data_IF_569789144796
#
_entry.id   IF_569789144796
#
_cell.length_a   1.000
_cell.length_b   1.000
_cell.length_c   1.000
_cell.angle_alpha   90.00
_cell.angle_beta   90.00
_cell.angle_gamma   90.00
#
_symmetry.space_group_name_H-M   'P 1'
#
loop_
_entity.id
_entity.type
_entity.pdbx_description
1 polymer ?
#
# COMPACT_ATOMS: atom_id res chain seq x y z
N UNK A 1 -7.06 -32.50 -0.24
CA UNK A 1 -7.08 -31.37 1.06
C UNK A 1 -6.00 -31.56 1.71
N UNK A 2 -5.53 -32.56 2.36
CA UNK A 2 -4.00 -32.54 2.83
C UNK A 2 -3.33 -32.27 2.31
N UNK A 3 -2.78 -31.75 1.00
CA UNK A 3 -1.50 -31.48 0.60
C UNK A 3 -0.96 -29.69 0.76
N UNK A 4 -2.68 -29.31 0.73
CA UNK A 4 -2.18 -27.89 0.88
C UNK A 4 -2.26 -27.42 2.42
N UNK A 5 -2.57 -27.60 2.99
CA UNK A 5 -2.84 -27.51 4.32
C UNK A 5 -1.72 -26.53 4.96
N UNK A 6 -0.28 -26.89 4.37
CA UNK A 6 0.40 -25.91 4.47
C UNK A 6 1.32 -24.70 3.90
N UNK A 7 1.05 -24.53 2.82
CA UNK A 7 1.02 -23.97 1.52
C UNK A 7 0.44 -22.53 1.97
N UNK A 8 1.55 -21.73 2.95
CA UNK A 8 1.87 -20.28 3.03
C UNK A 8 1.75 -19.37 1.54
N UNK A 9 0.74 -18.64 1.16
CA UNK A 9 1.11 -17.31 0.35
C UNK A 9 2.08 -17.34 0.44
N UNK A 10 2.97 -16.38 -0.48
CA UNK A 10 4.26 -15.74 0.04
C UNK A 10 4.16 -14.53 -1.53
N UNK A 11 4.40 -13.66 -0.71
CA UNK A 11 4.41 -12.30 -2.22
C UNK A 11 5.83 -11.45 -1.51
N UNK A 12 6.53 -10.91 -2.43
CA UNK A 12 7.38 -10.14 -2.86
C UNK A 12 7.24 -8.90 -3.41
N UNK A 13 7.27 -7.49 -2.25
CA UNK A 13 7.71 -6.35 -2.82
C UNK A 13 8.56 -6.07 -2.79
N UNK A 14 8.85 -5.40 -4.25
CA UNK A 14 10.02 -4.28 -4.44
C UNK A 14 9.59 -3.46 -4.70
N UNK A 15 10.16 -2.24 -4.00
CA UNK A 15 10.14 -1.14 -4.15
C UNK A 15 11.42 -0.16 -4.81
N UNK A 16 11.85 0.66 -5.97
CA UNK A 16 13.30 0.99 -7.10
C UNK A 16 13.12 2.41 -7.09
N UNK A 17 11.32 3.40 -6.73
CA UNK A 17 11.26 4.35 -7.12
C UNK A 17 11.42 5.39 -5.76
N UNK A 18 12.23 5.20 -4.95
CA UNK A 18 12.06 6.05 -3.36
C UNK A 18 12.12 7.24 -3.49
N UNK A 19 11.77 7.98 -2.59
CA UNK A 19 12.11 9.15 -2.33
C UNK A 19 12.99 9.86 -1.46
N UNK A 20 13.96 10.77 -1.08
CA UNK A 20 15.39 10.83 -0.43
C UNK A 20 14.48 10.74 1.01
N UNK A 21 13.22 11.10 1.37
CA UNK A 21 12.84 10.89 2.68
C UNK A 21 12.55 9.37 2.74
N UNK A 22 11.43 8.82 2.12
CA UNK A 22 11.16 7.14 2.25
C UNK A 22 12.70 6.75 2.75
N UNK A 23 13.59 6.79 1.84
CA UNK A 23 15.49 6.21 1.77
C UNK A 23 15.69 6.28 3.37
N UNK A 24 15.53 7.58 3.48
CA UNK A 24 16.11 7.92 5.30
C UNK A 24 15.49 6.97 6.17
N UNK A 25 14.44 7.19 6.15
CA UNK A 25 13.24 6.56 7.01
C UNK A 25 13.29 4.61 6.88
N UNK A 26 13.70 4.49 5.81
CA UNK A 26 14.24 3.22 5.70
C UNK A 26 15.34 2.58 5.58
N UNK A 27 16.34 3.08 5.62
CA UNK A 27 17.30 2.51 5.59
C UNK A 27 18.03 1.62 6.23
N UNK A 28 17.32 0.51 7.29
CA UNK A 28 17.73 -0.70 7.55
C UNK A 28 17.13 -1.81 6.54
N UNK A 29 16.41 -1.19 5.52
CA UNK A 29 15.82 -1.88 4.08
C UNK A 29 16.26 -1.40 3.06
N UNK A 30 16.82 -0.59 3.00
CA UNK A 30 17.07 0.15 1.37
C UNK A 30 18.19 -0.05 0.88
N UNK A 31 18.40 -0.94 -0.03
CA UNK A 31 19.79 -1.58 -0.70
C UNK A 31 19.74 -1.45 -1.93
N UNK A 32 20.91 -0.89 -2.79
CA UNK A 32 20.89 -1.03 -4.47
C UNK A 32 19.67 -0.24 -4.98
N UNK A 33 19.31 0.52 -4.13
CA UNK A 33 18.14 1.47 -4.37
C UNK A 33 16.58 1.15 -4.54
N UNK A 34 16.58 -0.34 -3.97
CA UNK A 34 15.53 -0.66 -3.38
C UNK A 34 15.08 -0.81 -1.87
N UNK A 35 13.83 -1.31 -1.96
CA UNK A 35 13.61 -2.58 -0.33
C UNK A 35 12.53 -3.15 -1.12
N UNK A 36 13.14 -4.50 -0.37
CA UNK A 36 12.57 -5.46 -0.77
C UNK A 36 11.21 -6.19 1.07
N UNK A 37 10.16 -6.33 0.64
CA UNK A 37 9.36 -6.80 1.61
C UNK A 37 8.68 -8.33 1.10
N UNK A 38 9.08 -9.10 2.10
CA UNK A 38 8.14 -10.63 1.98
C UNK A 38 7.03 -10.11 3.09
N UNK A 39 5.79 -10.71 2.32
CA UNK A 39 4.02 -10.63 2.83
C UNK A 39 4.46 -12.47 3.18
N UNK A 40 3.83 -12.98 3.91
CA UNK A 40 3.55 -14.40 4.23
C UNK A 40 2.23 -14.35 4.61
N UNK A 41 1.06 -14.80 4.24
CA UNK A 41 0.16 -14.78 4.17
C UNK A 41 -0.68 -16.66 4.28
N UNK A 42 -1.43 -16.88 5.36
CA UNK A 42 -2.10 -18.38 5.69
C UNK A 42 -3.44 -18.18 6.43
N UNK A 43 -3.89 -19.63 6.14
CA UNK A 43 -4.95 -20.12 7.25
C UNK A 43 -5.02 -20.42 8.25
N UNK A 44 -5.56 -20.38 8.97
CA UNK A 44 -5.54 -21.81 10.29
C UNK A 44 -6.62 -22.14 10.45
N UNK A 45 -6.20 -23.28 11.11
CA UNK A 45 -7.34 -24.33 10.88
C UNK A 45 -8.06 -23.91 11.50
N UNK A 46 -9.07 -23.11 11.75
CA UNK A 46 -10.08 -21.97 12.24
C UNK A 46 -10.63 -21.37 11.43
N UNK A 47 -9.96 -21.64 10.10
CA UNK A 47 -10.27 -21.04 8.60
C UNK A 47 -10.04 -19.77 9.15
N UNK A 48 -9.24 -18.75 9.77
CA UNK A 48 -9.18 -17.30 9.47
C UNK A 48 -7.67 -17.11 9.09
N UNK A 49 -7.95 -16.37 8.40
CA UNK A 49 -6.26 -15.49 7.34
C UNK A 49 -5.70 -14.88 8.62
N UNK A 50 -4.77 -15.63 8.83
CA UNK A 50 -3.45 -14.63 9.29
C UNK A 50 -2.21 -14.02 8.01
N UNK A 51 -1.61 -13.14 8.39
CA UNK A 51 -0.49 -12.42 7.68
C UNK A 51 0.49 -11.84 8.18
N UNK A 52 2.06 -12.32 7.76
CA UNK A 52 3.11 -11.60 8.52
C UNK A 52 3.76 -10.78 7.25
N UNK A 53 4.34 -9.50 7.60
CA UNK A 53 5.61 -8.55 6.95
C UNK A 53 7.37 -8.94 7.56
N UNK A 54 8.02 -8.99 6.43
CA UNK A 54 9.35 -8.74 7.13
C UNK A 54 10.10 -8.26 5.32
N UNK A 55 10.61 -7.06 6.40
CA UNK A 55 11.99 -6.56 5.07
C UNK A 55 13.07 -7.31 5.22
N UNK A 56 14.09 -7.62 3.70
CA UNK A 56 15.22 -8.03 3.82
C UNK A 56 16.10 -7.13 4.22
N UNK A 57 17.05 -7.36 4.98
CA UNK A 57 18.23 -6.82 5.32
C UNK A 57 19.45 -7.11 5.01
N UNK A 58 20.35 -6.48 4.72
CA UNK A 58 21.77 -6.87 4.14
C UNK A 58 22.22 -7.94 5.89
N UNK A 59 22.74 -8.80 5.52
CA UNK A 59 23.51 -9.58 6.31
C UNK A 59 25.02 -9.80 5.65
N UNK A 60 26.10 -10.29 6.46
CA UNK A 60 27.37 -10.86 5.59
C UNK A 60 26.89 -12.48 5.64
N UNK A 61 27.54 -12.98 4.11
CA UNK A 61 27.63 -14.20 4.44
C UNK A 61 28.09 -14.92 5.46
N UNK A 62 27.67 -15.90 6.48
CA UNK A 62 28.42 -16.36 7.27
C UNK A 62 29.47 -17.06 6.86
N UNK A 63 30.31 -16.88 7.55
CA UNK A 63 31.71 -17.46 7.38
C UNK A 63 31.72 -19.10 7.37
N UNK A 64 31.64 -19.95 6.09
CA UNK A 64 31.93 -21.43 5.97
C UNK A 64 31.99 -21.97 5.05
N UNK A 65 33.84 -22.50 5.43
CA UNK A 65 34.59 -22.95 4.60
C UNK A 65 34.15 -23.94 4.15
N UNK A 66 34.33 -24.72 2.85
CA UNK A 66 33.75 -25.66 2.40
C UNK A 66 34.32 -26.75 3.14
N UNK A 67 33.08 -27.53 4.23
CA UNK A 67 33.83 -28.68 5.01
C UNK A 67 33.12 -28.34 6.17
N UNK A 68 32.78 -27.17 6.90
CA UNK A 68 32.15 -27.07 8.25
C UNK A 68 31.27 -28.31 8.82
N UNK A 69 31.64 -28.87 9.58
CA UNK A 69 30.42 -29.56 10.24
C UNK A 69 29.25 -29.17 10.38
N UNK A 70 28.00 -29.81 10.03
CA UNK A 70 26.54 -29.20 10.25
C UNK A 70 26.79 -28.57 12.00
N UNK A 71 26.88 -28.90 13.01
CA UNK A 71 27.17 -28.49 14.27
C UNK A 71 27.35 -27.51 14.10
N UNK A 72 28.37 -27.02 14.01
CA UNK A 72 28.98 -25.74 14.08
C UNK A 72 28.36 -24.66 13.37
N UNK A 73 28.22 -25.19 12.08
CA UNK A 73 27.04 -23.98 11.36
C UNK A 73 25.36 -23.80 12.09
N UNK A 74 25.24 -24.60 12.63
CA UNK A 74 23.76 -24.48 13.38
C UNK A 74 24.26 -23.75 14.45
N UNK A 75 25.64 -23.76 15.30
CA UNK A 75 25.76 -23.36 16.42
C UNK A 75 25.89 -21.24 16.23
N UNK A 76 26.56 -21.17 14.66
CA UNK A 76 26.76 -20.14 14.30
C UNK A 76 25.26 -19.17 13.59
N UNK A 77 24.26 -20.07 13.37
CA UNK A 77 23.46 -19.82 13.21
C UNK A 77 22.05 -19.53 14.01
N UNK A 78 22.19 -20.28 15.46
CA UNK A 78 21.26 -19.64 16.36
C UNK A 78 21.67 -18.89 17.71
N UNK A 79 20.50 -18.55 18.07
CA UNK A 79 20.37 -17.05 18.70
C UNK A 79 20.55 -17.33 20.23
N UNK A 80 20.08 -18.99 20.65
CA UNK A 80 20.44 -19.73 22.13
C UNK A 80 21.40 -20.67 22.13
N UNK A 81 22.58 -20.43 22.11
CA UNK A 81 23.54 -22.09 22.50
C UNK A 81 24.54 -21.38 23.25
N UNK A 82 25.20 -22.17 24.37
CA UNK A 82 25.96 -22.41 24.91
C UNK A 82 26.91 -22.84 24.31
N UNK A 83 28.42 -22.70 24.56
CA UNK A 83 29.98 -22.70 23.86
C UNK A 83 29.95 -24.67 23.69
N UNK A 84 29.86 -25.02 22.50
CA UNK A 84 30.48 -26.55 22.48
C UNK A 84 31.66 -26.82 22.51
N UNK A 85 32.36 -28.01 22.40
CA UNK A 85 33.78 -28.00 22.20
C UNK A 85 34.10 -28.27 20.90
N UNK A 86 35.29 -27.46 20.00
CA UNK A 86 35.49 -27.48 18.93
C UNK A 86 36.68 -27.82 18.28
N UNK A 87 37.10 -28.90 18.36
CA UNK A 87 37.93 -30.22 18.17
C UNK A 87 39.05 -29.78 16.76
N UNK A 88 38.11 -29.49 15.81
CA UNK A 88 38.18 -29.62 14.47
C UNK A 88 38.33 -28.02 13.58
N UNK A 89 38.57 -27.22 14.63
CA UNK A 89 38.23 -25.78 13.72
C UNK A 89 39.52 -24.78 14.84
N UNK A 90 40.50 -25.30 14.58
CA UNK A 90 41.82 -23.82 15.92
C UNK A 90 41.61 -22.62 15.68
N UNK A 91 41.54 -22.07 14.26
CA UNK A 91 41.43 -20.87 13.64
C UNK A 91 40.23 -20.00 14.51
N UNK A 92 38.99 -20.30 13.33
CA UNK A 92 37.66 -19.97 14.05
C UNK A 92 37.40 -20.14 15.84
N UNK A 93 37.69 -21.03 16.28
CA UNK A 93 37.75 -21.24 18.03
C UNK A 93 38.51 -20.32 18.53
N UNK A 94 40.06 -20.19 18.34
CA UNK A 94 40.71 -18.96 18.92
C UNK A 94 39.88 -17.70 18.83
N UNK A 95 39.28 -17.52 17.48
CA UNK A 95 38.56 -15.80 17.25
C UNK A 95 37.04 -15.93 18.30
N UNK A 96 36.47 -17.19 18.51
CA UNK A 96 35.60 -16.98 19.33
C UNK A 96 35.42 -17.12 20.55
N UNK A 97 36.76 -17.83 21.32
CA UNK A 97 37.41 -17.99 22.54
C UNK A 97 37.73 -16.08 22.69
N UNK A 98 38.64 -15.92 21.80
CA UNK A 98 39.01 -14.55 22.26
C UNK A 98 37.94 -12.95 22.25
N UNK A 99 36.69 -13.58 21.85
CA UNK A 99 35.75 -12.65 21.23
C UNK A 99 34.74 -12.21 21.84
N UNK A 100 34.20 -13.77 22.53
CA UNK A 100 33.03 -13.64 22.93
C UNK A 100 32.93 -13.78 24.27
N UNK A 101 32.48 -13.12 25.23
CA UNK A 101 32.55 -13.57 26.45
C UNK A 101 31.79 -14.55 27.24
N UNK A 102 32.22 -15.65 28.15
CA UNK A 102 31.98 -16.96 29.02
C UNK A 102 30.00 -16.68 28.52
N UNK A 103 29.34 -17.11 27.75
CA UNK A 103 28.28 -16.90 27.44
C UNK A 103 27.34 -17.39 26.38
N UNK A 104 26.48 -16.64 26.10
CA UNK A 104 25.36 -16.76 24.95
C UNK A 104 26.23 -15.83 24.14
N UNK A 105 25.98 -16.33 22.47
CA UNK A 105 26.30 -15.64 21.62
C UNK A 105 25.24 -14.56 20.92
N UNK A 106 25.13 -13.32 21.46
CA UNK A 106 24.29 -12.34 20.80
C UNK A 106 24.57 -12.40 19.65
N UNK A 107 23.47 -11.44 18.58
CA UNK A 107 23.63 -10.58 17.61
C UNK A 107 25.07 -9.90 16.57
N UNK A 108 25.31 -9.03 18.32
CA UNK A 108 26.62 -8.08 18.03
C UNK A 108 28.08 -8.98 17.97
N UNK A 109 28.04 -10.39 18.54
CA UNK A 109 29.14 -10.97 19.04
C UNK A 109 29.48 -11.80 17.70
N UNK A 110 28.06 -11.74 16.60
CA UNK A 110 28.21 -13.01 15.13
C UNK A 110 29.08 -11.78 14.89
N UNK A 111 28.72 -10.08 14.63
CA UNK A 111 29.47 -9.04 13.88
C UNK A 111 30.63 -9.10 13.94
N UNK A 112 31.65 -8.82 15.50
CA UNK A 112 32.67 -9.34 15.69
C UNK A 112 33.74 -10.02 15.23
N UNK A 113 32.96 -11.42 15.73
CA UNK A 113 33.48 -12.68 15.08
C UNK A 113 33.83 -12.68 13.59
N UNK A 114 32.98 -12.30 12.82
CA UNK A 114 32.85 -11.98 10.89
C UNK A 114 33.88 -10.82 11.15
N UNK A 115 33.90 -9.72 11.72
CA UNK A 115 34.94 -8.63 11.27
C UNK A 115 36.88 -9.09 11.77
N UNK A 116 36.81 -9.82 12.78
CA UNK A 116 38.17 -10.39 13.17
C UNK A 116 38.15 -11.55 11.94
N UNK A 117 37.83 -12.44 12.07
CA UNK A 117 38.15 -13.26 10.74
C UNK A 117 38.15 -12.25 9.45
N UNK A 118 37.63 -11.61 8.74
CA UNK A 118 37.61 -11.27 7.69
C UNK A 118 38.78 -10.21 7.48
N UNK A 119 39.31 -9.48 8.80
CA UNK A 119 40.78 -9.18 9.00
C UNK A 119 41.98 -9.92 9.03
N UNK A 120 41.44 -11.25 9.14
CA UNK A 120 42.72 -12.52 9.07
C UNK A 120 42.84 -13.26 7.46
N UNK A 121 41.52 -12.96 6.77
CA UNK A 121 41.38 -13.91 5.53
C UNK A 121 41.09 -12.33 4.45
N UNK A 122 41.90 -11.95 3.85
CA UNK A 122 41.42 -10.17 3.45
C UNK A 122 41.64 -10.97 1.58
N UNK A 123 42.15 -12.24 1.74
CA UNK A 123 41.86 -13.08 0.05
C UNK A 123 40.34 -13.49 -0.03
N UNK A 124 39.09 -13.42 1.12
CA UNK A 124 37.74 -13.57 1.30
C UNK A 124 36.97 -12.32 0.61
N UNK A 125 36.55 -12.34 -0.12
CA UNK A 125 35.42 -11.50 -1.01
C UNK A 125 34.30 -11.98 0.44
N UNK A 126 34.05 -10.21 1.14
CA UNK A 126 32.49 -10.16 1.74
C UNK A 126 31.90 -10.69 0.73
N UNK A 127 31.05 -11.18 0.53
CA UNK A 127 29.57 -11.69 -0.10
C UNK A 127 28.20 -11.09 1.06
N UNK A 128 27.95 -9.99 0.51
CA UNK A 128 26.87 -9.31 1.21
C UNK A 128 25.80 -10.24 0.64
N UNK A 129 24.73 -10.71 1.50
CA UNK A 129 23.10 -11.62 0.92
C UNK A 129 22.51 -10.94 1.23
N UNK A 130 21.22 -10.95 1.05
CA UNK A 130 19.83 -10.57 1.36
C UNK A 130 19.14 -11.57 2.90
N UNK A 131 18.59 -11.47 3.39
CA UNK A 131 18.00 -11.77 4.59
C UNK A 131 16.79 -11.50 4.79
N UNK A 132 15.46 -12.26 5.46
CA UNK A 132 14.68 -12.03 5.80
C UNK A 132 14.71 -11.36 7.42
N UNK A 133 14.42 -10.37 7.94
CA UNK A 133 14.44 -9.61 8.57
C UNK A 133 13.12 -10.90 9.90
N UNK A 134 14.62 -11.21 10.99
CA UNK A 134 13.55 -11.59 12.06
C UNK A 134 12.52 -10.66 12.79
N UNK A 135 12.64 -9.46 12.66
CA UNK A 135 11.66 -8.05 12.93
C UNK A 135 10.71 -8.21 12.03
N UNK A 136 9.49 -8.28 12.60
CA UNK A 136 8.12 -7.83 11.63
C UNK A 136 8.77 -6.09 10.91
N UNK A 137 8.27 -6.06 9.56
CA UNK A 137 8.19 -4.73 9.28
C UNK A 137 6.91 -3.57 9.32
N UNK A 138 7.13 -2.92 10.08
CA UNK A 138 5.99 -2.08 10.44
C UNK A 138 5.72 -1.31 9.75
N UNK A 139 6.63 -1.10 8.26
CA UNK A 139 6.41 -0.13 7.68
C UNK A 139 5.24 -0.10 6.97
N UNK A 140 4.19 -0.83 6.85
CA UNK A 140 3.17 -1.07 6.13
C UNK A 140 2.00 -0.79 6.93
N UNK A 141 1.66 -0.49 8.19
CA UNK A 141 0.71 -1.12 9.39
C UNK A 141 0.43 0.80 9.61
N UNK A 142 0.08 1.61 8.67
CA UNK A 142 -1.12 2.42 8.63
C UNK A 142 -0.86 3.03 7.70
N UNK A 143 -2.35 2.99 7.01
CA UNK A 143 -3.19 4.19 6.78
C UNK A 143 -2.69 5.89 7.13
N UNK A 144 -2.22 6.90 7.16
CA UNK A 144 -1.56 7.96 7.71
C UNK A 144 -0.31 7.88 8.56
N UNK A 145 0.28 7.15 8.43
CA UNK A 145 2.08 7.54 9.00
C UNK A 145 3.02 7.66 7.64
N UNK A 146 3.87 8.98 8.06
CA UNK A 146 4.42 9.57 7.04
C UNK A 146 6.22 8.91 7.55
N UNK A 147 6.17 8.38 8.04
CA UNK A 147 7.90 7.00 8.20
C UNK A 147 7.62 5.98 7.11
N UNK A 148 7.00 6.16 6.62
CA UNK A 148 6.88 5.01 5.75
C UNK A 148 7.45 5.06 4.16
N UNK A 149 7.04 3.85 3.33
CA UNK A 149 7.66 4.07 1.40
C UNK A 149 6.26 4.95 1.20
N UNK A 150 5.90 5.89 1.54
CA UNK A 150 4.76 6.24 0.70
C UNK A 150 3.49 6.38 1.59
N UNK A 151 3.02 7.13 0.45
CA UNK A 151 0.66 7.23 1.47
C UNK A 151 0.05 6.26 0.59
N UNK A 152 -0.63 5.17 1.10
CA UNK A 152 -1.56 4.30 0.50
C UNK A 152 -2.56 4.62 0.70
N UNK A 153 -3.88 4.78 -0.66
CA UNK A 153 -5.34 5.41 -0.36
C UNK A 153 -5.79 3.95 -0.82
N UNK A 154 -6.43 3.44 0.00
CA UNK A 154 -7.05 1.97 -0.22
C UNK A 154 -9.08 2.66 -0.43
N UNK A 155 -9.53 2.59 -1.89
CA UNK A 155 -11.08 2.79 -1.76
C UNK A 155 -11.49 1.64 -2.22
N UNK A 156 -12.14 1.15 -1.14
CA UNK A 156 -13.08 -0.52 -1.98
C UNK A 156 -14.53 0.26 -2.66
N UNK A 157 -14.46 -1.43 -2.92
CA UNK A 157 -16.41 -1.53 -3.73
C UNK A 157 -17.15 -1.15 -2.98
N UNK A 158 -18.30 0.04 -2.42
CA UNK A 158 -18.63 0.58 -2.02
C UNK A 158 -20.02 -0.43 -1.79
N UNK A 159 -20.21 -0.93 -0.76
CA UNK A 159 -21.76 -1.34 -0.18
C UNK A 159 -22.12 -0.24 0.92
N UNK A 160 -22.05 0.83 1.25
CA UNK A 160 -21.96 1.76 2.00
C UNK A 160 -21.11 3.17 1.69
N UNK A 161 -21.31 3.80 0.66
CA UNK A 161 -20.13 4.81 0.70
C UNK A 161 -20.35 6.01 1.85
N UNK A 162 -21.12 6.10 2.65
CA UNK A 162 -20.92 7.13 3.45
C UNK A 162 -19.78 7.27 4.59
N UNK A 163 -19.12 5.71 4.61
CA UNK A 163 -18.30 5.95 6.08
C UNK A 163 -16.77 6.54 5.06
N UNK A 164 -16.64 6.54 4.27
CA UNK A 164 -15.56 6.69 3.37
C UNK A 164 -15.53 8.20 3.15
N UNK A 165 -16.55 8.84 3.16
CA UNK A 165 -16.80 10.17 2.73
C UNK A 165 -17.77 10.88 3.51
N UNK A 166 -17.56 10.05 4.90
CA UNK A 166 -17.54 10.83 6.28
C UNK A 166 -16.68 12.00 6.28
N UNK A 167 -16.75 13.60 6.14
CA UNK A 167 -15.47 14.42 6.33
C UNK A 167 -15.33 14.76 7.79
N UNK A 168 -16.51 14.29 8.63
CA UNK A 168 -16.25 14.09 10.46
C UNK A 168 -15.43 13.45 11.08
N UNK A 169 -15.15 11.65 10.11
CA UNK A 169 -14.39 10.41 10.84
C UNK A 169 -12.82 10.90 10.38
N UNK A 170 -11.70 11.35 10.81
CA UNK A 170 -10.53 11.21 10.46
C UNK A 170 -9.75 10.03 9.62
N UNK A 171 -10.32 8.80 9.61
CA UNK A 171 -10.20 7.51 9.08
C UNK A 171 -10.37 7.85 7.89
N UNK A 172 -11.53 8.53 7.40
CA UNK A 172 -12.00 8.53 5.80
C UNK A 172 -10.45 8.65 4.98
N UNK A 173 -10.66 8.37 3.77
CA UNK A 173 -9.19 8.70 2.65
C UNK A 173 -9.61 10.18 2.42
N UNK A 174 -10.93 10.39 1.81
CA UNK A 174 -11.10 11.55 1.62
C UNK A 174 -11.31 12.78 2.45
N UNK A 175 -11.34 12.29 3.73
CA UNK A 175 -10.74 13.68 4.72
C UNK A 175 -9.39 13.67 5.45
N UNK A 176 -8.83 12.37 5.48
CA UNK A 176 -6.87 12.63 5.14
C UNK A 176 -6.06 13.38 3.69
N UNK A 177 -6.60 13.03 2.84
CA UNK A 177 -6.58 13.84 1.19
C UNK A 177 -6.64 15.19 1.71
N UNK A 178 -8.07 15.29 1.78
CA UNK A 178 -8.15 17.08 2.35
C UNK A 178 -7.28 17.69 3.32
N UNK A 179 -6.95 16.65 4.14
CA UNK A 179 -6.07 17.44 5.47
C UNK A 179 -4.74 17.86 4.86
N UNK A 180 -4.31 16.56 4.25
CA UNK A 180 -3.21 17.12 3.07
C UNK A 180 -3.35 18.22 2.97
N UNK A 181 -4.08 18.37 1.64
CA UNK A 181 -4.39 19.29 0.84
C UNK A 181 -4.17 20.76 1.24
N UNK A 182 -4.97 20.72 2.38
CA UNK A 182 -5.14 21.91 3.32
C UNK A 182 -4.15 22.14 4.26
N UNK A 183 -3.14 21.73 4.68
CA UNK A 183 -2.21 21.50 5.47
C UNK A 183 -1.26 22.35 5.16
N UNK A 184 -1.34 22.06 3.14
CA UNK A 184 -0.01 22.21 1.92
C UNK A 184 -0.67 23.86 1.54
N UNK A 185 -1.16 24.29 1.47
CA UNK A 185 -2.01 25.36 2.02
C UNK A 185 -2.00 26.35 2.58
N UNK A 186 -1.17 26.02 4.00
CA UNK A 186 -0.95 27.06 5.03
C UNK A 186 0.12 27.85 4.66
N UNK A 187 0.26 28.97 4.64
CA UNK A 187 1.57 30.33 4.76
C UNK A 187 1.76 30.04 6.42
N UNK A 188 3.24 29.78 6.49
CA UNK A 188 3.93 29.93 7.20
C UNK A 188 4.19 30.86 8.44
N UNK A 189 2.88 31.58 8.14
CA UNK A 189 2.51 33.45 9.14
C UNK A 189 1.50 32.51 10.30
N UNK A 190 0.63 31.91 9.68
CA UNK A 190 -0.28 31.00 9.98
C UNK A 190 0.06 29.99 11.40
N UNK A 191 1.03 29.13 11.16
CA UNK A 191 1.42 28.27 11.95
C UNK A 191 1.60 28.91 13.30
N UNK A 192 2.82 30.07 12.88
CA UNK A 192 3.68 31.19 14.15
C UNK A 192 2.55 31.57 15.06
N UNK A 193 1.23 32.26 14.47
CA UNK A 193 -0.04 32.73 15.38
C UNK A 193 -0.65 31.92 15.99
N UNK A 194 -0.62 30.65 15.27
CA UNK A 194 -1.65 29.22 15.99
C UNK A 194 -0.66 29.08 17.47
N UNK A 195 0.60 28.47 17.35
CA UNK A 195 1.38 28.03 18.52
C UNK A 195 1.67 29.19 19.21
N UNK A 196 1.51 30.50 19.31
CA UNK A 196 0.82 31.32 20.56
C UNK A 196 0.38 31.56 20.92
N UNK A 197 -1.30 31.54 20.17
CA UNK A 197 -2.55 31.31 20.79
C UNK A 197 -2.24 30.04 21.58
N UNK A 198 -1.55 28.80 21.21
CA UNK A 198 -1.79 27.75 22.12
C UNK A 198 -0.70 27.77 23.37
N UNK A 199 0.16 28.61 23.04
CA UNK A 199 0.65 29.19 24.84
C UNK A 199 0.12 30.08 25.45
N UNK A 200 -0.91 30.50 25.13
CA UNK A 200 -2.07 31.26 25.76
C UNK A 200 -2.85 30.72 26.49
N UNK A 201 -3.22 29.70 25.86
CA UNK A 201 -4.32 28.91 26.14
C UNK A 201 -3.80 27.84 27.01
N UNK A 202 -3.02 27.36 26.63
CA UNK A 202 -2.14 26.44 28.19
C UNK A 202 -1.81 27.47 29.51
N UNK A 203 -1.52 29.30 29.15
CA UNK A 203 -1.05 29.57 30.38
C UNK A 203 -2.59 29.94 31.43
N UNK A 204 -3.62 30.09 30.83
CA UNK A 204 -5.25 30.82 30.70
C UNK A 204 -5.74 29.08 31.66
N UNK A 205 -5.35 28.01 31.19
CA UNK A 205 -5.78 26.74 31.71
C UNK A 205 -5.20 26.62 33.18
N UNK A 206 -3.72 26.66 33.10
CA UNK A 206 -2.63 26.36 34.31
C UNK A 206 -3.18 27.20 35.17
N UNK A 207 -3.89 28.70 34.97
CA UNK A 207 -4.25 29.43 36.06
C UNK A 207 -5.63 29.22 36.50
N UNK A 208 -6.51 28.65 35.66
CA UNK A 208 -7.50 28.04 36.43
C UNK A 208 -7.36 26.98 37.16
N UNK A 209 -7.00 26.21 36.80
CA UNK A 209 -6.41 24.88 37.66
C UNK A 209 -5.99 25.34 39.00
N UNK A 210 -5.11 25.98 38.70
CA UNK A 210 -4.04 26.51 40.25
C UNK A 210 -5.52 27.71 41.23
N UNK A 211 -6.19 27.80 40.34
CA UNK A 211 -7.39 29.00 41.32
C UNK A 211 -8.33 27.41 42.31
N UNK A 212 -8.85 26.97 40.94
CA UNK A 212 -9.46 25.47 41.60
C UNK A 212 -8.51 24.58 42.57
N UNK A 213 -7.83 24.52 42.57
CA UNK A 213 -6.51 23.71 43.48
C UNK A 213 -6.49 24.30 44.92
N UNK A 214 -6.52 25.76 44.92
CA UNK A 214 -6.47 26.41 45.81
C UNK A 214 -7.98 26.87 46.49
N UNK A 215 -9.06 26.64 45.81
CA UNK A 215 -10.24 26.69 46.62
C UNK A 215 -10.65 25.44 47.06
N UNK A 216 -10.33 24.55 46.59
CA UNK A 216 -10.29 23.03 47.17
C UNK A 216 -9.40 22.46 48.14
N UNK A 217 -8.18 23.17 48.08
CA UNK A 217 -7.51 23.41 49.33
C UNK A 217 -8.13 24.19 50.55
N UNK A 218 -8.55 25.28 50.40
CA UNK A 218 -9.39 26.20 51.34
C UNK A 218 -10.24 25.34 52.10
N UNK A 219 -11.00 24.46 51.15
CA UNK A 219 -12.03 24.15 51.24
C UNK A 219 -11.95 22.63 52.81
N UNK A 220 -10.73 21.92 52.11
CA UNK A 220 -10.12 21.01 52.64
C UNK A 220 -9.22 21.18 53.94
N UNK A 221 -8.97 21.68 54.26
CA UNK A 221 -7.96 22.40 55.63
C UNK A 221 -8.95 21.57 56.69
N UNK A 222 -9.78 21.81 57.25
CA UNK A 222 -11.16 21.67 57.64
C UNK A 222 -10.89 20.40 58.46
N UNK A 223 -10.35 19.22 57.37
CA UNK A 223 -9.86 17.68 57.09
C UNK A 223 -8.20 17.46 57.32
N UNK A 224 -7.56 18.84 57.62
CA UNK A 224 -6.65 18.25 57.44
C UNK A 224 -5.42 17.68 56.55
N UNK A 225 -5.97 17.79 55.45
CA UNK A 225 -5.49 17.47 53.73
C UNK A 225 -5.55 18.46 52.53
N UNK A 226 -4.73 17.92 51.92
CA UNK A 226 -4.73 18.32 50.58
C UNK A 226 -4.48 17.72 49.75
N UNK A 227 -5.12 18.52 47.94
CA UNK A 227 -5.08 17.71 47.20
C UNK A 227 -4.22 18.75 45.98
N UNK A 228 -3.26 18.39 45.45
CA UNK A 228 -2.63 18.19 43.91
C UNK A 228 -3.21 18.24 42.75
N UNK A 229 -3.47 19.10 42.24
CA UNK A 229 -4.16 18.84 40.71
C UNK A 229 -3.11 19.23 39.50
N UNK A 230 -2.01 17.97 39.22
CA UNK A 230 -1.44 18.34 38.08
C UNK A 230 -2.40 18.18 36.71
N UNK A 231 -2.12 18.78 35.82
CA UNK A 231 -2.38 19.49 34.50
C UNK A 231 -1.05 18.52 33.85
N UNK A 232 -2.09 17.51 33.57
CA UNK A 232 -1.12 16.42 32.13
C UNK A 232 -1.02 16.56 30.85
N UNK A 233 0.41 17.08 30.50
CA UNK A 233 0.70 17.31 29.06
C UNK A 233 -0.17 17.33 28.09
N UNK A 234 -1.29 17.60 27.83
CA UNK A 234 -2.20 16.90 26.58
C UNK A 234 -1.19 16.99 25.10
N UNK A 235 -0.40 16.18 25.11
CA UNK A 235 0.28 15.49 23.53
C UNK A 235 -0.98 16.76 22.28
N UNK A 236 -1.13 17.96 22.51
CA UNK A 236 -2.18 18.52 21.26
C UNK A 236 -1.40 17.83 20.03
N UNK A 237 -1.82 16.86 19.44
CA UNK A 237 -1.16 16.92 17.93
C UNK A 237 -1.17 17.84 17.38
N UNK A 238 0.21 17.60 16.74
CA UNK A 238 0.48 18.91 15.30
C UNK A 238 -0.74 19.06 14.59
N UNK A 239 -1.65 18.11 14.18
CA UNK A 239 -2.59 18.18 13.43
C UNK A 239 -3.60 19.44 13.84
N UNK A 240 -3.60 20.43 13.09
CA UNK A 240 -4.55 21.71 12.93
C UNK A 240 -5.73 20.39 12.53
N UNK A 241 -6.91 20.93 13.68
CA UNK A 241 -8.50 19.89 13.11
C UNK A 241 -9.01 20.89 12.23
N UNK A 242 -8.50 20.48 10.91
CA UNK A 242 -9.22 21.32 9.74
C UNK A 242 -10.62 20.31 10.03
N UNK A 243 -11.75 21.33 10.09
CA UNK A 243 -13.29 20.48 10.31
C UNK A 243 -13.51 21.37 8.35
N UNK A 244 -13.43 20.38 7.65
CA UNK A 244 -14.22 20.93 6.27
C UNK A 244 -15.52 20.29 6.15
N UNK A 245 -16.43 21.54 5.96
CA UNK A 245 -17.89 21.35 5.62
C UNK A 245 -17.81 21.78 4.25
N UNK A 246 -17.81 20.58 3.40
CA UNK A 246 -18.22 20.84 2.08
C UNK A 246 -19.65 20.93 1.33
N UNK A 247 -20.50 21.94 0.85
CA UNK A 247 -21.75 21.73 0.21
C UNK A 247 -21.53 21.84 -0.76
N UNK A 248 -22.88 20.93 -1.49
CA UNK A 248 -23.09 21.16 -2.97
C UNK A 248 -25.00 21.64 -3.00
N UNK A 249 -24.38 22.69 -4.09
CA UNK A 249 -25.83 23.20 -4.59
C UNK A 249 -26.46 23.04 -5.58
N UNK A 250 -27.65 22.06 -5.65
CA UNK A 250 -28.27 21.64 -6.99
C UNK A 250 -29.65 22.30 -6.69
N UNK A 251 -29.76 23.67 -6.29
CA UNK A 251 -31.34 23.61 -6.09
C UNK A 251 -31.35 24.42 -4.40
N UNK A 252 -30.77 23.20 -3.52
CA UNK A 252 -30.33 23.27 -2.10
C UNK A 252 -29.10 22.80 -1.81
N UNK A 253 -28.46 23.48 -0.77
CA UNK A 253 -27.60 23.70 -0.05
C UNK A 253 -27.43 22.31 1.29
N UNK A 254 -26.65 21.53 0.80
CA UNK A 254 -26.96 19.97 1.28
C UNK A 254 -24.55 19.41 1.35
N UNK A 255 -24.96 18.68 2.67
CA UNK A 255 -23.76 18.17 2.31
C UNK A 255 -23.05 17.27 1.51
N UNK A 256 -21.97 17.03 0.89
CA UNK A 256 -21.85 15.28 -0.03
C UNK A 256 -22.20 14.20 0.37
N UNK A 257 -21.87 13.88 1.98
CA UNK A 257 -22.89 12.60 2.64
C UNK A 257 -24.57 12.41 1.97
N UNK A 258 -24.87 13.75 1.76
CA UNK A 258 -26.62 13.48 1.02
C UNK A 258 -26.38 13.47 0.00
N UNK A 259 -25.62 13.22 -1.01
CA UNK A 259 -25.31 13.17 -2.50
C UNK A 259 -25.22 11.69 -2.89
N UNK A 260 -25.32 11.72 -4.22
CA UNK A 260 -25.71 10.21 -5.18
C UNK A 260 -23.87 9.77 -4.75
N UNK A 261 -24.44 8.59 -4.87
CA UNK A 261 -23.02 7.81 -4.72
C UNK A 261 -22.23 8.37 -5.68
N UNK A 262 -22.51 8.58 -7.09
CA UNK A 262 -21.76 8.27 -8.25
C UNK A 262 -21.39 9.91 -8.33
N UNK A 263 -21.96 10.60 -7.88
CA UNK A 263 -21.32 12.20 -7.37
C UNK A 263 -20.65 12.02 -6.10
N UNK A 264 -20.38 11.68 -4.94
CA UNK A 264 -19.34 11.52 -4.40
C UNK A 264 -18.50 10.89 -5.01
N UNK A 265 -18.24 9.65 -5.75
CA UNK A 265 -17.09 8.85 -5.90
C UNK A 265 -16.75 9.88 -7.31
N UNK A 266 -17.28 10.58 -8.21
CA UNK A 266 -16.66 11.89 -9.00
C UNK A 266 -15.69 12.77 -8.43
N UNK A 267 -16.58 13.18 -7.40
CA UNK A 267 -15.89 14.34 -6.21
C UNK A 267 -14.08 13.93 -5.89
N UNK A 268 -14.54 12.54 -5.12
CA UNK A 268 -13.36 11.91 -4.88
C UNK A 268 -12.29 12.13 -6.18
N UNK A 269 -12.00 11.99 -7.31
CA UNK A 269 -11.63 11.42 -8.33
C UNK A 269 -10.89 12.65 -8.45
N UNK A 270 -12.15 14.00 -8.51
CA UNK A 270 -11.21 15.48 -8.66
C UNK A 270 -10.95 15.90 -7.55
N UNK A 271 -10.56 15.63 -6.79
CA UNK A 271 -9.48 16.07 -5.50
C UNK A 271 -8.95 15.32 -5.78
N UNK A 272 -8.35 14.38 -6.31
CA UNK A 272 -7.14 13.11 -6.33
C UNK A 272 -6.80 14.55 -8.14
N UNK A 273 -7.34 14.46 -8.69
CA UNK A 273 -6.68 15.57 -9.87
C UNK A 273 -5.98 16.51 -9.45
N UNK A 274 -7.42 17.73 -8.66
CA UNK A 274 -6.85 19.03 -7.87
C UNK A 274 -5.49 18.82 -7.25
N UNK A 275 -5.38 17.88 -6.63
CA UNK A 275 -4.18 17.80 -5.49
C UNK A 275 -3.03 17.80 -6.53
N UNK A 276 -3.22 17.01 -7.15
CA UNK A 276 -2.05 17.29 -8.07
C UNK A 276 -1.51 18.75 -9.06
N UNK A 277 -2.89 18.84 -9.77
CA UNK A 277 -2.59 20.08 -10.37
C UNK A 277 -1.64 21.33 -9.35
N UNK A 278 -2.31 21.55 -8.06
CA UNK A 278 -1.61 22.07 -7.23
C UNK A 278 -0.38 21.58 -6.99
N UNK A 279 0.19 20.83 -7.27
CA UNK A 279 2.07 20.16 -6.93
C UNK A 279 1.78 19.94 -5.33
N UNK A 280 0.69 19.63 -4.62
CA UNK A 280 0.99 19.47 -3.38
C UNK A 280 1.60 18.13 -3.12
N UNK A 281 2.60 18.22 -1.98
CA UNK A 281 3.07 16.62 -1.70
C UNK A 281 4.14 15.66 -3.04
N UNK A 282 5.22 16.92 -3.54
CA UNK A 282 5.78 15.84 -4.40
C UNK A 282 6.74 15.07 -4.11
N UNK A 283 7.58 15.47 -2.98
CA UNK A 283 8.30 14.64 -2.09
C UNK A 283 7.65 13.42 -1.55
N UNK A 284 6.18 13.07 -1.70
CA UNK A 284 5.89 11.39 -0.85
C UNK A 284 5.26 10.77 -2.29
N UNK A 285 5.47 9.03 -2.08
CA UNK A 285 4.94 8.70 -3.19
C UNK A 285 3.47 8.10 -2.81
N UNK A 286 2.56 8.06 -3.67
CA UNK A 286 1.16 7.49 -3.66
C UNK A 286 1.00 6.28 -4.04
N UNK A 287 0.52 5.15 -3.52
CA UNK A 287 -0.03 4.35 -3.65
C UNK A 287 -1.50 4.17 -3.87
N UNK A 288 -2.45 4.28 -5.25
CA UNK A 288 -3.64 4.23 -5.06
C UNK A 288 -4.36 3.20 -5.22
N UNK A 289 -5.14 2.17 -4.54
CA UNK A 289 -5.70 0.96 -4.34
C UNK A 289 -6.95 1.17 -4.70
N UNK A 290 -7.73 0.65 -5.75
CA UNK A 290 -9.68 1.04 -6.26
C UNK A 290 -9.79 -0.32 -6.27
N UNK A 291 -10.91 -0.65 -6.00
CA UNK A 291 -12.08 -1.62 -5.95
C UNK A 291 -13.52 -1.17 -7.22
N UNK A 292 -13.70 -1.48 -7.52
CA UNK A 292 -14.80 -1.80 -8.90
C UNK A 292 -14.68 0.33 -8.88
N UNK A 293 -14.17 0.94 -9.46
CA UNK A 293 -14.10 2.33 -9.51
C UNK A 293 -15.15 2.53 -10.40
N UNK A 294 -15.96 1.78 -11.36
CA UNK A 294 -16.99 2.26 -11.90
C UNK A 294 -18.71 1.91 -11.32
N UNK A 295 -18.50 1.24 -9.80
CA UNK A 295 -19.52 1.49 -9.06
C UNK A 295 -20.43 2.55 -8.70
N UNK A 296 -22.18 2.68 -9.71
CA UNK A 296 -22.83 3.58 -9.06
C UNK A 296 -22.61 4.71 -10.06
N UNK A 297 -21.39 4.53 -11.60
CA UNK A 297 -21.47 5.47 -12.37
C UNK A 297 -21.76 5.54 -13.28
N UNK A 298 -22.68 6.64 -13.92
CA UNK A 298 -22.48 6.22 -15.58
C UNK A 298 -21.67 6.18 -16.24
N UNK A 299 -21.32 5.35 -17.36
CA UNK A 299 -20.69 5.03 -18.48
C UNK A 299 -19.70 6.19 -18.82
N UNK A 300 -19.95 7.55 -19.30
CA UNK A 300 -19.30 8.44 -19.74
C UNK A 300 -18.57 8.90 -17.82
N UNK A 301 -18.94 8.90 -16.89
CA UNK A 301 -17.71 9.52 -15.43
C UNK A 301 -17.10 8.43 -15.30
N UNK A 302 -17.58 7.06 -15.68
CA UNK A 302 -16.05 6.23 -15.79
C UNK A 302 -15.00 6.27 -16.87
N UNK A 303 -15.10 6.87 -17.94
CA UNK A 303 -14.19 6.77 -18.85
C UNK A 303 -13.45 8.43 -18.49
N UNK A 304 -14.42 9.69 -17.90
CA UNK A 304 -13.89 10.29 -17.03
C UNK A 304 -12.44 10.34 -15.93
N UNK A 305 -13.03 9.13 -15.44
CA UNK A 305 -12.53 8.80 -14.11
C UNK A 305 -10.86 7.77 -14.44
N UNK A 306 -11.04 7.17 -15.74
CA UNK A 306 -10.43 6.08 -16.54
C UNK A 306 -9.29 7.00 -16.24
N UNK A 307 -9.60 7.61 -17.03
CA UNK A 307 -8.47 9.27 -17.64
C UNK A 307 -7.23 9.66 -16.93
N UNK A 308 -8.27 9.97 -15.63
CA UNK A 308 -7.60 10.55 -14.50
C UNK A 308 -6.96 10.05 -13.85
N UNK A 309 -7.21 8.62 -13.62
CA UNK A 309 -6.58 7.41 -13.26
C UNK A 309 -5.29 7.27 -14.11
N UNK A 310 -5.25 7.00 -15.61
CA UNK A 310 -4.06 6.82 -15.80
C UNK A 310 -3.20 7.82 -16.06
N UNK A 311 -3.38 9.32 -16.20
CA UNK A 311 -3.05 10.79 -16.27
C UNK A 311 -2.18 10.47 -14.86
N UNK A 312 -2.94 10.08 -13.09
CA UNK A 312 -2.02 10.37 -11.90
C UNK A 312 -1.20 9.26 -12.54
N UNK A 313 -1.59 7.81 -12.80
CA UNK A 313 -0.40 7.15 -12.73
C UNK A 313 0.80 6.98 -13.94
N UNK A 314 0.70 8.45 -14.65
CA UNK A 314 1.91 8.51 -15.66
C UNK A 314 2.90 9.77 -14.62
N UNK A 315 2.76 9.59 -13.83
CA UNK A 315 3.27 10.92 -12.71
C UNK A 315 4.18 9.81 -11.72
N UNK A 316 5.31 10.13 -11.61
CA UNK A 316 6.44 9.40 -11.06
C UNK A 316 6.28 9.18 -9.88
N UNK A 317 5.38 9.69 -8.79
CA UNK A 317 5.27 9.61 -7.88
C UNK A 317 4.09 9.02 -7.22
N UNK A 318 2.96 8.66 -8.60
CA UNK A 318 1.82 7.86 -8.41
C UNK A 318 1.91 6.41 -8.65
N UNK A 319 1.27 5.44 -8.14
CA UNK A 319 1.19 3.95 -8.68
C UNK A 319 -0.46 3.89 -8.44
N UNK A 320 -1.24 3.49 -9.53
CA UNK A 320 -2.57 3.28 -9.49
C UNK A 320 -2.57 1.52 -9.62
N UNK A 321 -3.51 1.05 -8.64
CA UNK A 321 -3.83 -0.49 -9.07
C UNK A 321 -5.34 -0.37 -9.17
N UNK A 322 -6.03 -0.60 -9.81
CA UNK A 322 -7.28 -0.80 -9.60
C UNK A 322 -8.18 -2.50 -10.12
N UNK A 323 -8.98 -3.22 -9.58
CA UNK A 323 -9.87 -3.68 -10.14
C UNK A 323 -11.21 -3.43 -10.88
N UNK A 324 -11.36 -4.04 -11.41
CA UNK A 324 -13.15 -3.51 -12.29
C UNK A 324 -12.96 -5.24 -13.56
N UNK A 325 -14.55 -4.16 -13.67
CA UNK A 325 -15.49 -5.41 -14.69
C UNK A 325 -16.12 -4.30 -15.31
N UNK A 326 -15.62 -3.29 -15.26
CA UNK A 326 -15.94 -2.26 -16.67
C UNK A 326 -15.06 -2.19 -18.29
N UNK A 327 -15.27 -2.10 -19.33
CA UNK A 327 -14.64 -2.47 -20.40
C UNK A 327 -13.80 -0.61 -20.60
N UNK A 328 -14.43 -0.04 -19.72
CA UNK A 328 -13.99 1.79 -19.55
C UNK A 328 -12.82 1.61 -19.29
N UNK A 329 -12.06 1.04 -18.16
CA UNK A 329 -10.92 1.14 -17.42
C UNK A 329 -9.92 0.35 -18.18
N UNK A 330 -10.32 -0.33 -19.10
CA UNK A 330 -9.01 -1.08 -20.43
C UNK A 330 -8.61 -0.35 -21.34
N UNK A 331 -7.34 -0.02 -21.44
CA UNK A 331 -6.22 0.51 -22.61
C UNK A 331 -6.17 -0.70 -23.45
N UNK A 332 -7.01 -1.08 -24.88
CA UNK A 332 -6.33 -1.42 -25.71
C UNK A 332 -4.66 -1.11 -26.42
N UNK A 333 -4.34 0.38 -26.50
CA UNK A 333 -3.05 0.60 -26.50
C UNK A 333 -2.10 -0.02 -25.81
N UNK A 334 -2.56 -0.28 -24.15
CA UNK A 334 -1.40 -0.50 -23.55
C UNK A 334 -2.11 -1.21 -22.62
N UNK A 335 -1.78 -2.32 -22.78
CA UNK A 335 -2.36 -3.93 -21.97
C UNK A 335 -1.29 -4.37 -21.29
N UNK A 336 -0.07 -3.97 -21.34
CA UNK A 336 1.19 -4.56 -20.44
C UNK A 336 0.69 -4.26 -19.17
N UNK A 337 -0.34 -3.14 -18.32
CA UNK A 337 -0.68 -3.44 -17.16
C UNK A 337 -1.96 -4.08 -16.69
N UNK A 338 -2.70 -5.07 -17.71
CA UNK A 338 -3.96 -5.54 -17.68
C UNK A 338 -3.53 -6.71 -17.34
N UNK A 339 -4.32 -7.27 -16.26
CA UNK A 339 -4.25 -8.86 -15.56
C UNK A 339 -5.56 -9.59 -15.70
N UNK A 340 -5.74 -10.49 -16.02
CA UNK A 340 -7.21 -11.24 -16.31
C UNK A 340 -7.11 -12.42 -15.12
N UNK A 341 -7.97 -11.91 -14.26
CA UNK A 341 -8.36 -12.94 -13.37
C UNK A 341 -9.11 -13.82 -13.34
N UNK A 342 -9.09 -15.57 -13.67
CA UNK A 342 -9.90 -16.70 -13.74
C UNK A 342 -9.82 -17.41 -12.41
N UNK A 343 -11.60 -17.63 -11.60
CA UNK A 343 -11.83 -18.77 -11.21
C UNK A 343 -12.01 -19.59 -11.40
N UNK A 344 -11.14 -20.76 -11.33
CA UNK A 344 -11.38 -22.30 -11.51
C UNK A 344 -11.74 -23.23 -9.94
N UNK A 345 -11.81 -24.11 -9.95
CA UNK A 345 -12.64 -24.85 -9.43
C UNK A 345 -11.49 -24.97 -8.15
N UNK A 346 -10.38 -25.58 -7.84
CA UNK A 346 -9.57 -25.60 -6.97
C UNK A 346 -8.42 -24.09 -6.75
N UNK A 347 -8.35 -23.11 -7.71
CA UNK A 347 -7.78 -22.18 -7.98
C UNK A 347 -7.79 -20.80 -8.56
N UNK A 348 -6.97 -20.04 -8.41
CA UNK A 348 -6.98 -18.87 -9.32
C UNK A 348 -5.89 -18.58 -10.89
N UNK A 349 -6.20 -18.25 -11.57
CA UNK A 349 -5.63 -18.31 -12.34
C UNK A 349 -5.47 -16.86 -13.19
N UNK A 350 -4.21 -16.26 -13.32
CA UNK A 350 -4.08 -15.06 -13.62
C UNK A 350 -2.98 -15.18 -15.19
N UNK A 351 -3.35 -13.86 -15.50
CA UNK A 351 -3.11 -13.69 -16.87
C UNK A 351 -2.94 -12.51 -17.28
N UNK A 352 -1.47 -12.37 -17.48
CA UNK A 352 -1.11 -11.23 -18.12
C UNK A 352 -1.49 -11.04 -19.30
N UNK A 353 -1.96 -9.65 -19.90
CA UNK A 353 -2.02 -9.27 -21.04
C UNK A 353 -1.15 -8.76 -21.95
N UNK A 354 -0.84 -9.31 -23.04
CA UNK A 354 0.44 -9.16 -23.46
C UNK A 354 0.10 -8.82 -25.35
N UNK A 355 0.17 -7.30 -25.79
CA UNK A 355 -0.18 -7.05 -27.26
C UNK A 355 1.12 -6.20 -27.66
N UNK A 356 1.79 -7.24 -28.76
CA UNK A 356 2.94 -6.78 -29.40
C UNK A 356 2.25 -5.79 -30.53
N UNK A 357 1.80 -4.19 -29.89
CA UNK A 357 1.10 -3.55 -31.17
C UNK A 357 2.53 -3.02 -31.93
N UNK A 358 3.52 -3.30 -32.14
CA UNK A 358 4.57 -3.46 -33.00
C UNK A 358 4.52 -3.43 -34.20
N UNK A 359 3.34 -4.69 -34.76
CA UNK A 359 2.97 -5.34 -36.21
C UNK A 359 1.52 -4.78 -36.29
N UNK A 360 0.82 -4.19 -35.59
CA UNK A 360 -0.26 -3.22 -35.90
C UNK A 360 -0.57 -2.11 -36.37
N UNK A 361 -1.00 -2.04 -37.54
CA UNK A 361 -1.41 -0.83 -38.46
C UNK A 361 -1.65 0.05 -37.85
N UNK A 362 -1.40 1.21 -37.82
CA UNK A 362 -2.33 2.97 -37.27
C UNK A 362 -3.33 2.68 -37.37
N UNK A 363 -4.22 2.46 -38.66
CA UNK A 363 -5.64 2.52 -38.69
C UNK A 363 -6.34 1.46 -37.75
N UNK A 364 -5.75 0.05 -37.51
CA UNK A 364 -6.80 -0.36 -36.46
C UNK A 364 -6.34 -0.33 -35.59
N UNK A 365 -5.21 0.64 -34.96
CA UNK A 365 -5.10 1.43 -33.41
C UNK A 365 -6.26 1.89 -33.14
N UNK A 366 -6.19 3.01 -34.03
CA UNK A 366 -7.23 4.24 -34.67
C UNK A 366 -9.00 3.60 -33.67
N UNK A 367 -9.31 2.00 -34.58
CA UNK A 367 -10.46 1.66 -34.99
C UNK A 367 -10.40 1.03 -33.66
N UNK A 368 -9.32 0.60 -32.46
CA UNK A 368 -9.58 -0.18 -31.62
C UNK A 368 -10.10 0.99 -30.36
N UNK A 369 -9.37 2.36 -30.56
CA UNK A 369 -9.75 3.17 -29.27
C UNK A 369 -11.02 3.65 -29.37
N UNK A 370 -11.81 3.74 -30.20
CA UNK A 370 -12.96 3.99 -30.38
C UNK A 370 -14.04 2.60 -30.25
N UNK A 371 -13.89 1.14 -30.66
CA UNK A 371 -15.11 0.46 -30.49
C UNK A 371 -14.88 -0.26 -28.81
N UNK A 372 -15.75 0.45 -27.95
CA UNK A 372 -16.06 -0.61 -26.83
C UNK A 372 -16.58 -2.12 -26.92
N UNK A 373 -17.18 -2.51 -27.93
CA UNK A 373 -17.13 -3.78 -28.40
C UNK A 373 -15.94 -4.68 -28.21
N UNK A 374 -14.94 -4.49 -28.26
CA UNK A 374 -13.72 -5.16 -29.01
C UNK A 374 -13.26 -5.06 -27.41
N UNK A 375 -13.63 -4.55 -26.41
CA UNK A 375 -13.25 -4.41 -24.53
C UNK A 375 -14.14 -5.00 -24.06
N UNK A 376 -15.22 -6.17 -24.79
CA UNK A 376 -15.93 -7.26 -24.19
C UNK A 376 -15.48 -8.34 -23.87
N UNK A 377 -14.17 -8.37 -25.33
CA UNK A 377 -13.19 -9.52 -24.89
C UNK A 377 -12.89 -9.86 -23.70
N UNK A 378 -12.46 -9.00 -22.69
CA UNK A 378 -11.85 -9.70 -21.49
C UNK A 378 -12.62 -9.88 -20.22
N UNK A 379 -14.10 -10.04 -20.72
CA UNK A 379 -15.15 -10.61 -19.72
C UNK A 379 -15.64 -11.37 -20.66
N UNK A 380 -15.33 -12.01 -21.29
CA UNK A 380 -16.16 -13.36 -21.99
C UNK A 380 -15.59 -14.37 -21.68
N UNK A 381 -16.15 -16.08 -21.43
CA UNK A 381 -15.72 -17.01 -21.69
C UNK A 381 -15.48 -17.53 -22.79
N UNK A 382 -16.06 -16.97 -24.19
CA UNK A 382 -15.65 -17.48 -25.27
C UNK A 382 -16.53 -15.96 -26.41
N UNK A 383 -15.76 -16.27 -27.39
CA UNK A 383 -16.28 -15.33 -28.05
C UNK A 383 -16.36 -15.50 -29.63
N UNK A 384 -17.53 -15.06 -30.58
CA UNK A 384 -17.40 -15.42 -31.55
C UNK A 384 -17.05 -14.06 -32.06
N UNK A 385 -16.03 -14.19 -33.22
CA UNK A 385 -16.13 -13.24 -34.10
C UNK A 385 -16.79 -13.20 -35.58
N UNK A 386 -17.41 -12.32 -35.91
CA UNK A 386 -18.27 -11.53 -37.06
C UNK A 386 -17.63 -10.81 -38.10
N UNK A 387 -18.27 -10.82 -39.23
CA UNK A 387 -17.54 -9.87 -39.86
C UNK A 387 -17.74 -8.29 -40.43
N UNK A 388 -19.11 -8.21 -40.33
CA UNK A 388 -20.16 -6.96 -40.16
C UNK A 388 -21.53 -7.38 -39.47
N UNK A 389 -21.99 -5.95 -40.05
CA UNK A 389 -23.67 -6.20 -39.68
C UNK A 389 -24.79 -7.20 -40.31
N UNK A 390 -24.22 -7.70 -40.96
CA UNK A 390 -24.56 -9.04 -42.16
C UNK A 390 -24.74 -10.04 -40.97
N UNK A 391 -23.81 -10.85 -39.88
CA UNK A 391 -23.63 -11.42 -39.08
C UNK A 391 -24.43 -11.56 -38.24
N UNK A 392 -24.26 -10.10 -38.27
CA UNK A 392 -24.90 -9.61 -36.72
C UNK A 392 -26.08 -9.70 -36.60
N UNK A 393 -27.07 -9.06 -37.61
CA UNK A 393 -28.68 -9.45 -37.97
C UNK A 393 -28.94 -10.62 -38.05
N UNK A 394 -27.96 -11.54 -38.77
CA UNK A 394 -28.48 -13.26 -38.57
C UNK A 394 -27.76 -13.99 -37.13
N UNK A 395 -26.44 -13.52 -36.83
CA UNK A 395 -26.83 -14.00 -35.33
C UNK A 395 -27.80 -13.63 -34.68
N UNK A 396 -28.66 -12.58 -34.46
CA UNK A 396 -29.71 -11.63 -33.25
C UNK A 396 -30.91 -12.90 -33.53
N UNK A 397 -31.42 -12.94 -34.98
CA UNK A 397 -32.01 -13.97 -35.87
C UNK A 397 -31.77 -15.48 -34.88
N UNK A 398 -30.84 -15.79 -34.98
CA UNK A 398 -30.64 -16.91 -34.33
C UNK A 398 -30.97 -17.65 -33.29
N UNK A 399 -30.45 -16.57 -32.68
CA UNK A 399 -30.71 -16.24 -30.66
C UNK A 399 -32.27 -16.03 -30.43
N UNK A 400 -33.00 -15.25 -31.10
CA UNK A 400 -34.27 -15.37 -31.29
C UNK A 400 -35.04 -16.58 -31.46
N UNK A 401 -34.98 -17.33 -32.30
CA UNK A 401 -34.87 -18.25 -33.12
C UNK A 401 -34.81 -19.58 -32.13
N UNK A 402 -33.94 -19.42 -30.92
CA UNK A 402 -33.71 -20.51 -30.13
C UNK A 402 -32.54 -21.29 -30.47
N UNK A 403 -31.83 -21.16 -31.98
CA UNK A 403 -30.96 -22.23 -32.11
C UNK A 403 -29.58 -21.41 -32.08
N UNK A 404 -29.10 -20.61 -31.50
CA UNK A 404 -28.18 -20.30 -30.71
C UNK A 404 -28.14 -19.92 -29.37
N UNK A 405 -27.45 -20.51 -28.59
CA UNK A 405 -27.48 -19.87 -27.02
C UNK A 405 -26.07 -19.02 -26.95
N UNK A 406 -26.37 -17.75 -26.13
CA UNK A 406 -25.22 -17.04 -25.84
C UNK A 406 -24.57 -17.10 -24.70
N UNK A 407 -25.23 -17.58 -24.12
CA UNK A 407 -24.90 -17.73 -22.68
C UNK A 407 -23.39 -17.45 -22.42
N UNK A 408 -22.76 -17.23 -21.72
CA UNK A 408 -21.28 -16.75 -21.45
C UNK A 408 -20.76 -16.57 -23.29
N UNK A 409 -21.14 -15.99 -24.06
CA UNK A 409 -20.92 -15.68 -25.18
C UNK A 409 -20.70 -13.98 -25.90
N UNK A 410 -19.36 -13.64 -26.07
CA UNK A 410 -19.79 -12.21 -26.61
C UNK A 410 -19.29 -12.17 -28.32
N UNK A 411 -20.30 -11.47 -29.14
CA UNK A 411 -20.20 -11.58 -30.48
C UNK A 411 -19.65 -10.36 -30.59
N UNK A 412 -18.49 -9.89 -31.64
CA UNK A 412 -17.67 -9.43 -31.76
C UNK A 412 -17.46 -8.96 -33.10
N UNK A 413 -18.05 -7.75 -33.62
CA UNK A 413 -17.83 -7.27 -34.83
C UNK A 413 -16.27 -6.67 -34.97
N UNK A 414 -15.63 -7.78 -36.34
CA UNK A 414 -14.41 -7.22 -36.63
C UNK A 414 -14.51 -6.36 -37.90
N UNK A 415 -14.92 -5.90 -38.27
CA UNK A 415 -15.38 -4.45 -38.99
C UNK A 415 -14.60 -4.85 -40.35
N UNK A 416 -14.87 -6.17 -41.30
CA UNK A 416 -13.89 -6.34 -41.92
C UNK A 416 -12.45 -6.83 -42.31
N UNK A 417 -11.85 -7.54 -42.98
CA UNK A 417 -10.83 -8.67 -43.03
C UNK A 417 -9.50 -7.24 -43.50
N UNK A 418 -9.82 -6.28 -44.33
CA UNK A 418 -9.08 -5.53 -44.69
C UNK A 418 -9.10 -4.06 -44.32
#
# INVERSE_FOLDING_TARGET
LDEFAEQKLQITLVFDSLTEIEQKNNSKYFFHGKIKIKLEAWIDDAGKLNYEHHGYIQNFKPIYPSGFNEGIKNLLDSEKLKRPDFDDYDELKQIMEDTVPKGQISKEDKGRINEKYYSLHPEIEKEIIEVLSPDKYQGFIKVNDPKTVGECYFISAIKDPTEDLQTTKTTSPINQMMRSIFQDIETGDIKKNFTEIQEEVKKERQTNINELQKKFNDELELFSTSVDINLLDVEISDAFPININILFNDGISTPLENKGTGLQRYVLFKFLKIKNDLNLGQDISYILLFEEPEAHLHPQFQREIAKILRNLSDLPNYQTFLTSHSPQFIDLLNLDYVFLFNKEKECTKSNKCELHLTEIKEEIKTLLLFDPNVKEIFFSEKIVLIEGPSEEILTNILIQEGKLDVSNVSIITARGKF
#
